data_IF_303270690419
#
_entry.id   IF_303270690419
#
_cell.length_a   1.000
_cell.length_b   1.000
_cell.length_c   1.000
_cell.angle_alpha   90.00
_cell.angle_beta   90.00
_cell.angle_gamma   90.00
#
_symmetry.space_group_name_H-M   'P 1'
#
loop_
_entity.id
_entity.type
_entity.pdbx_description
1 polymer ?
#
# COMPACT_ATOMS: atom_id res chain seq x y z
N UNK A 1 10.73 -50.70 98.88
CA UNK A 1 10.02 -50.92 100.11
C UNK A 1 9.26 -52.21 100.59
N UNK A 2 8.07 -52.27 100.16
CA UNK A 2 7.39 -53.23 101.11
C UNK A 2 7.91 -54.63 100.68
N UNK A 3 8.51 -55.23 98.97
CA UNK A 3 9.30 -56.19 98.75
C UNK A 3 10.60 -56.48 99.40
N UNK A 4 10.88 -55.10 99.83
CA UNK A 4 12.86 -55.53 100.09
C UNK A 4 12.41 -56.08 102.07
N UNK A 5 11.32 -55.26 102.70
CA UNK A 5 10.49 -55.99 104.03
C UNK A 5 10.13 -56.83 103.84
N UNK A 6 9.79 -57.68 103.19
CA UNK A 6 9.20 -59.05 102.92
C UNK A 6 10.79 -59.91 102.40
N UNK A 7 11.34 -59.82 101.54
CA UNK A 7 12.65 -60.32 101.49
C UNK A 7 13.40 -60.51 102.13
N UNK A 8 13.69 -59.44 103.47
CA UNK A 8 14.68 -59.51 104.50
C UNK A 8 14.02 -60.15 105.80
N UNK A 9 12.28 -60.07 105.60
CA UNK A 9 11.85 -61.08 106.71
C UNK A 9 12.26 -62.53 106.20
N UNK A 10 12.27 -63.00 104.62
CA UNK A 10 12.59 -64.45 104.40
C UNK A 10 14.04 -64.87 104.62
N UNK A 11 14.50 -64.03 104.25
CA UNK A 11 16.25 -64.31 104.75
C UNK A 11 16.69 -64.91 106.07
N UNK A 12 15.26 -64.04 107.33
CA UNK A 12 15.42 -64.44 108.63
C UNK A 12 14.76 -65.84 108.84
N UNK A 13 13.97 -66.73 108.18
CA UNK A 13 12.94 -67.59 108.24
C UNK A 13 12.83 -68.27 106.67
N UNK A 14 13.79 -69.27 106.60
CA UNK A 14 13.80 -69.62 105.03
C UNK A 14 13.27 -70.57 105.43
N UNK A 15 12.47 -71.70 106.08
CA UNK A 15 11.24 -72.74 106.05
C UNK A 15 9.99 -71.96 106.45
N UNK A 16 9.73 -71.10 106.15
CA UNK A 16 7.96 -70.68 106.31
C UNK A 16 7.49 -70.31 105.11
N UNK A 17 6.63 -71.15 104.46
CA UNK A 17 6.20 -71.05 103.04
C UNK A 17 5.64 -69.06 103.11
N UNK A 18 6.01 -68.01 102.04
CA UNK A 18 5.69 -66.85 101.98
C UNK A 18 4.52 -66.62 100.68
N UNK A 19 3.58 -66.23 100.87
CA UNK A 19 2.87 -66.06 99.51
C UNK A 19 2.91 -64.68 98.89
N UNK A 20 3.37 -64.75 97.86
CA UNK A 20 3.60 -63.50 97.37
C UNK A 20 2.30 -63.39 96.69
N UNK A 21 1.93 -61.62 97.50
CA UNK A 21 0.99 -61.57 97.00
C UNK A 21 1.48 -60.43 95.53
N UNK A 22 -0.11 -60.45 94.54
CA UNK A 22 0.34 -60.26 93.35
C UNK A 22 0.72 -59.10 93.35
N UNK A 23 1.97 -58.44 92.47
CA UNK A 23 2.80 -57.50 92.24
C UNK A 23 2.11 -57.23 91.43
N UNK A 24 1.47 -55.96 90.99
CA UNK A 24 0.96 -55.29 90.10
C UNK A 24 2.46 -55.77 88.77
N UNK A 25 1.94 -55.94 87.61
CA UNK A 25 3.14 -56.13 86.94
C UNK A 25 3.39 -54.88 86.15
N UNK A 26 4.17 -54.15 86.41
CA UNK A 26 3.88 -52.44 85.81
C UNK A 26 5.17 -52.66 84.52
N UNK A 27 5.30 -53.71 84.30
CA UNK A 27 6.74 -53.93 83.20
C UNK A 27 5.94 -53.11 81.62
N UNK A 28 5.01 -53.57 81.07
CA UNK A 28 4.05 -53.10 80.17
C UNK A 28 3.87 -51.61 80.31
N UNK A 29 3.68 -50.54 81.42
CA UNK A 29 3.58 -49.54 81.58
C UNK A 29 4.91 -48.98 81.41
N UNK A 30 5.92 -49.12 81.85
CA UNK A 30 7.53 -49.17 81.65
C UNK A 30 7.67 -48.99 80.64
N UNK A 31 7.25 -50.06 79.85
CA UNK A 31 7.65 -50.42 78.08
C UNK A 31 7.18 -49.21 76.75
N UNK A 32 5.86 -48.84 77.99
CA UNK A 32 5.30 -47.71 76.71
C UNK A 32 5.91 -46.45 77.36
N UNK A 33 6.13 -46.04 78.68
CA UNK A 33 6.91 -44.98 78.68
C UNK A 33 8.48 -45.13 78.19
N UNK A 34 9.22 -46.39 77.93
CA UNK A 34 10.24 -45.57 77.76
C UNK A 34 10.35 -46.27 75.95
N UNK A 35 9.13 -46.42 74.89
CA UNK A 35 9.13 -46.12 74.21
C UNK A 35 8.70 -44.49 73.55
N UNK A 36 7.88 -43.56 74.38
CA UNK A 36 7.69 -42.77 73.93
C UNK A 36 8.88 -41.81 74.43
N UNK A 37 9.56 -42.34 75.52
CA UNK A 37 10.53 -41.43 75.78
C UNK A 37 11.62 -41.55 74.41
N UNK A 38 11.86 -42.97 73.78
CA UNK A 38 12.65 -43.20 72.66
C UNK A 38 12.51 -42.65 71.40
N UNK A 39 10.65 -42.13 71.27
CA UNK A 39 10.35 -41.85 69.99
C UNK A 39 10.36 -40.04 70.28
N UNK A 40 10.68 -39.91 71.81
CA UNK A 40 10.34 -37.95 71.83
C UNK A 40 12.51 -37.56 71.52
N UNK A 41 13.38 -38.41 72.05
CA UNK A 41 14.43 -38.77 71.57
C UNK A 41 15.15 -38.83 70.22
N UNK A 42 14.12 -39.43 69.29
CA UNK A 42 14.32 -39.61 67.99
C UNK A 42 13.80 -38.44 67.24
N UNK A 43 12.78 -37.90 67.53
CA UNK A 43 12.01 -36.45 66.91
C UNK A 43 12.99 -35.32 67.15
N UNK A 44 13.61 -35.52 68.70
CA UNK A 44 14.27 -34.24 68.96
C UNK A 44 15.84 -34.40 68.22
N UNK A 45 15.66 -35.66 67.76
CA UNK A 45 17.73 -35.73 67.35
C UNK A 45 17.50 -35.21 65.66
N UNK A 46 16.10 -36.00 65.08
CA UNK A 46 16.17 -35.42 64.23
C UNK A 46 15.55 -34.07 63.69
N UNK A 47 15.13 -33.20 64.65
CA UNK A 47 14.97 -31.81 64.78
C UNK A 47 16.54 -31.21 64.60
N UNK A 48 16.97 -31.78 66.04
CA UNK A 48 18.12 -30.99 66.07
C UNK A 48 19.23 -31.19 64.75
N UNK A 49 18.82 -32.12 63.71
CA UNK A 49 19.86 -32.90 62.36
C UNK A 49 19.33 -31.97 61.95
N UNK A 50 17.94 -31.20 61.49
CA UNK A 50 17.40 -30.51 60.66
C UNK A 50 17.41 -28.94 60.98
N UNK A 51 17.97 -28.80 62.50
CA UNK A 51 18.09 -26.99 62.90
C UNK A 51 18.32 -26.02 61.84
N UNK A 52 19.46 -26.55 61.39
CA UNK A 52 19.78 -25.22 60.52
C UNK A 52 19.39 -25.06 59.12
N UNK A 53 18.64 -26.27 58.26
CA UNK A 53 17.51 -26.76 57.13
C UNK A 53 16.44 -25.40 57.43
N UNK A 54 16.16 -25.67 58.89
CA UNK A 54 14.41 -24.86 59.41
C UNK A 54 14.65 -23.87 59.86
N UNK A 55 16.28 -23.52 60.55
CA UNK A 55 16.22 -21.40 60.52
C UNK A 55 15.81 -21.28 58.92
N UNK A 56 17.03 -21.60 58.28
CA UNK A 56 17.20 -21.58 56.47
C UNK A 56 15.73 -20.97 55.98
N UNK A 57 14.72 -22.22 56.63
CA UNK A 57 13.44 -21.82 56.05
C UNK A 57 12.46 -21.05 56.52
N UNK A 58 13.00 -20.62 57.83
CA UNK A 58 12.50 -19.78 59.11
C UNK A 58 12.73 -18.13 58.26
N UNK A 59 14.10 -18.15 57.78
CA UNK A 59 14.91 -16.92 57.54
C UNK A 59 14.19 -17.01 56.10
N UNK A 60 13.61 -17.67 55.09
CA UNK A 60 13.49 -17.68 53.80
C UNK A 60 12.05 -17.06 54.21
N UNK A 61 11.08 -17.35 54.67
CA UNK A 61 9.62 -17.02 54.94
C UNK A 61 9.67 -15.73 55.73
N UNK A 62 10.97 -15.04 56.56
CA UNK A 62 10.68 -13.83 57.04
C UNK A 62 10.52 -12.93 56.20
N UNK A 63 11.74 -12.85 55.29
CA UNK A 63 11.82 -12.34 54.25
C UNK A 63 11.28 -12.12 53.07
N UNK A 64 10.54 -13.42 52.84
CA UNK A 64 9.39 -13.40 51.92
C UNK A 64 7.90 -12.08 52.60
N UNK A 65 7.53 -12.65 53.62
CA UNK A 65 6.98 -11.84 54.33
C UNK A 65 7.22 -10.34 54.36
N UNK A 66 8.30 -10.11 54.26
CA UNK A 66 8.91 -8.33 54.49
C UNK A 66 8.82 -7.98 52.77
N UNK A 67 9.12 -8.40 52.11
CA UNK A 67 9.21 -8.35 50.74
C UNK A 67 7.60 -8.17 50.05
N UNK A 68 7.00 -9.56 50.80
CA UNK A 68 5.28 -9.53 50.32
C UNK A 68 4.53 -8.52 50.88
N UNK A 69 5.16 -7.38 51.98
CA UNK A 69 4.46 -6.43 53.01
C UNK A 69 5.25 -5.05 52.18
N UNK A 70 6.18 -4.93 52.07
CA UNK A 70 6.93 -3.51 51.04
C UNK A 70 5.86 -3.91 49.73
N UNK A 71 5.92 -5.24 48.73
CA UNK A 71 5.35 -4.61 47.70
C UNK A 71 3.87 -4.60 47.95
N UNK A 72 2.94 -4.63 49.02
CA UNK A 72 1.63 -3.91 49.59
C UNK A 72 1.98 -2.85 49.49
N UNK A 73 2.48 -2.51 50.74
CA UNK A 73 2.83 -0.78 51.32
C UNK A 73 3.47 0.05 49.87
N UNK A 74 3.69 -0.53 48.73
CA UNK A 74 4.43 0.18 47.84
C UNK A 74 3.22 0.26 46.61
N UNK A 75 2.31 -0.54 46.91
CA UNK A 75 1.35 -0.39 45.74
C UNK A 75 2.54 -1.49 44.38
N UNK A 76 2.91 -2.02 44.54
CA UNK A 76 3.95 -3.01 43.33
C UNK A 76 3.21 -3.66 41.91
N UNK A 77 2.23 -4.04 42.74
CA UNK A 77 1.38 -5.09 42.15
C UNK A 77 0.15 -3.67 40.93
N UNK A 78 -0.32 -2.78 41.47
CA UNK A 78 -0.75 -1.91 40.73
C UNK A 78 -0.40 -1.04 39.96
N UNK A 79 0.92 -0.22 40.46
CA UNK A 79 1.69 -0.01 39.33
C UNK A 79 2.21 -1.19 38.24
N UNK A 80 2.48 -2.24 38.60
CA UNK A 80 3.14 -3.32 37.33
C UNK A 80 1.27 -3.11 36.29
N UNK A 81 0.32 -3.30 36.81
CA UNK A 81 -0.86 -3.13 36.31
C UNK A 81 -1.06 -1.93 35.14
N UNK A 82 -0.80 -0.62 35.99
CA UNK A 82 -0.62 0.45 35.39
C UNK A 82 0.28 0.42 34.12
N UNK A 83 1.66 -0.03 34.42
CA UNK A 83 2.96 0.28 33.57
C UNK A 83 2.14 -0.88 32.05
N UNK A 84 1.82 -2.01 32.40
CA UNK A 84 1.05 -3.00 31.53
C UNK A 84 0.13 -2.42 30.56
N UNK A 85 -0.65 -1.58 30.79
CA UNK A 85 -1.76 -0.64 30.51
C UNK A 85 -1.37 0.29 29.84
N UNK A 86 -0.47 1.38 30.10
CA UNK A 86 0.34 2.46 29.39
C UNK A 86 1.19 1.77 28.11
N UNK A 87 1.79 0.63 28.62
CA UNK A 87 2.28 -0.13 27.35
C UNK A 87 1.50 -0.47 26.17
N UNK A 88 0.08 -1.20 26.31
CA UNK A 88 -0.89 -1.40 25.56
C UNK A 88 -1.26 -0.60 25.01
N UNK A 89 -1.52 0.98 25.99
CA UNK A 89 -1.85 2.22 25.17
C UNK A 89 -1.32 2.52 24.17
N UNK A 90 0.24 3.17 24.55
CA UNK A 90 1.45 3.13 23.69
C UNK A 90 1.69 2.38 22.44
N UNK A 91 1.32 1.25 22.33
CA UNK A 91 1.39 0.63 21.29
C UNK A 91 0.55 0.76 20.23
N UNK A 92 -0.98 0.93 20.75
CA UNK A 92 -2.32 1.19 19.91
C UNK A 92 -1.79 2.60 19.78
N UNK A 93 -1.59 3.50 20.36
CA UNK A 93 -1.08 4.64 19.65
C UNK A 93 0.02 5.23 18.30
N UNK A 94 0.78 3.76 18.28
CA UNK A 94 2.06 3.85 17.33
C UNK A 94 1.57 3.34 16.52
N UNK A 95 0.46 2.35 16.72
CA UNK A 95 -0.44 1.52 15.44
C UNK A 95 -1.38 2.54 14.55
N UNK A 96 -1.62 3.68 15.41
CA UNK A 96 -2.64 4.68 14.93
C UNK A 96 -1.76 5.80 14.18
N UNK A 97 -0.85 6.35 14.24
CA UNK A 97 0.26 7.00 14.15
C UNK A 97 0.67 6.46 12.88
N UNK A 98 1.07 5.21 12.95
CA UNK A 98 1.61 4.95 11.26
C UNK A 98 0.88 4.84 10.46
N UNK A 99 -0.91 4.56 10.83
CA UNK A 99 -2.33 4.57 9.87
C UNK A 99 -2.14 5.76 9.16
N UNK A 100 -2.16 6.58 9.89
CA UNK A 100 -2.47 7.81 9.97
C UNK A 100 -1.42 8.71 8.95
N UNK A 101 0.02 7.99 9.11
CA UNK A 101 1.44 8.66 8.45
C UNK A 101 0.96 8.24 6.75
N UNK A 102 0.69 6.70 6.61
CA UNK A 102 0.21 6.45 5.38
C UNK A 102 -0.65 6.97 4.44
N UNK A 103 -1.92 7.28 5.07
CA UNK A 103 -3.06 8.12 4.58
C UNK A 103 -2.50 9.19 4.14
N UNK A 104 -1.49 9.80 4.97
CA UNK A 104 -0.79 11.51 4.44
C UNK A 104 -0.47 11.17 3.64
N UNK A 105 0.29 10.40 3.16
CA UNK A 105 1.36 9.93 2.26
C UNK A 105 0.37 9.54 0.86
N UNK A 106 -0.36 8.88 1.18
CA UNK A 106 -1.22 8.19 -0.27
C UNK A 106 -1.59 9.75 -0.99
N UNK A 107 -2.77 10.89 0.25
CA UNK A 107 -2.54 12.14 -0.29
C UNK A 107 -1.98 13.22 -0.75
N UNK A 108 -1.01 12.96 0.01
CA UNK A 108 0.26 14.08 -0.88
C UNK A 108 0.50 13.40 -2.39
N UNK A 109 0.55 11.82 -2.49
CA UNK A 109 0.75 11.73 -3.96
C UNK A 109 -0.36 11.94 -4.75
N UNK A 110 -1.67 11.72 -4.20
CA UNK A 110 -3.08 12.26 -5.29
C UNK A 110 -2.43 14.16 -5.05
N UNK A 111 -2.80 14.67 -4.56
CA UNK A 111 -2.03 15.92 -4.66
C UNK A 111 -1.27 16.48 -5.49
N UNK A 112 0.24 15.37 -5.72
CA UNK A 112 1.46 15.75 -6.73
C UNK A 112 0.42 15.37 -8.53
N UNK A 113 -0.50 14.41 -8.23
CA UNK A 113 -1.05 13.85 -9.44
C UNK A 113 -2.05 15.00 -10.12
N UNK A 114 -2.91 15.61 -8.89
CA UNK A 114 -3.61 16.70 -8.95
C UNK A 114 -3.07 17.71 -10.05
N UNK A 115 -2.17 18.22 -9.07
CA UNK A 115 -1.39 19.72 -9.55
C UNK A 115 -0.66 19.36 -10.66
N UNK A 116 0.01 17.90 -11.20
CA UNK A 116 0.55 17.58 -12.41
C UNK A 116 -0.69 17.76 -13.31
N UNK A 117 -1.61 17.17 -13.20
CA UNK A 117 -2.53 17.39 -14.23
C UNK A 117 -3.29 18.81 -14.03
N UNK A 118 -3.26 19.76 -13.63
CA UNK A 118 -3.21 21.10 -13.59
C UNK A 118 -2.15 21.88 -14.34
N UNK A 119 -1.27 21.68 -13.98
CA UNK A 119 -0.44 22.21 -15.04
C UNK A 119 -0.34 21.97 -16.39
N UNK A 120 -0.30 20.37 -16.59
CA UNK A 120 -0.80 20.13 -17.91
C UNK A 120 -1.67 20.78 -18.38
N UNK A 121 -3.08 21.02 -17.77
CA UNK A 121 -4.20 21.77 -18.44
C UNK A 121 -3.59 23.23 -18.71
N UNK A 122 -3.47 24.10 -18.19
CA UNK A 122 -2.47 25.44 -18.65
C UNK A 122 -2.16 25.33 -20.08
N UNK A 123 -0.94 24.64 -19.53
CA UNK A 123 0.23 24.10 -21.45
C UNK A 123 -0.69 23.95 -22.14
N UNK A 124 -1.32 22.59 -21.93
CA UNK A 124 -2.50 22.52 -23.26
C UNK A 124 -3.47 23.12 -23.89
N UNK A 125 -4.01 24.15 -22.83
CA UNK A 125 -4.90 25.36 -23.62
C UNK A 125 -4.22 26.55 -24.13
N UNK A 126 -2.86 26.49 -23.51
CA UNK A 126 -1.91 28.12 -24.54
C UNK A 126 -1.57 26.67 -25.84
N UNK A 127 -1.31 25.77 -25.68
CA UNK A 127 -0.67 25.20 -27.18
C UNK A 127 -2.27 24.87 -27.96
N UNK A 128 -3.26 24.73 -27.36
CA UNK A 128 -4.58 24.79 -28.41
C UNK A 128 -4.63 25.99 -28.80
N UNK A 129 -4.40 26.99 -28.45
CA UNK A 129 -5.27 28.67 -28.37
C UNK A 129 -3.77 29.09 -29.61
N UNK A 130 -2.47 28.83 -29.57
CA UNK A 130 -1.40 28.77 -30.20
C UNK A 130 -1.81 28.01 -31.57
N UNK A 131 -2.44 26.95 -31.65
CA UNK A 131 -2.86 26.07 -32.93
C UNK A 131 -4.03 26.55 -33.87
N UNK A 132 -5.17 26.94 -32.80
CA UNK A 132 -6.67 27.70 -33.32
C UNK A 132 -6.04 28.94 -34.03
N UNK A 133 -5.22 29.93 -33.39
CA UNK A 133 -4.61 30.94 -33.75
C UNK A 133 -3.52 31.01 -35.46
N UNK A 134 -2.91 30.21 -35.08
CA UNK A 134 -1.74 29.61 -36.05
C UNK A 134 -2.15 29.21 -37.43
N UNK A 135 -2.94 27.85 -37.06
CA UNK A 135 -3.21 27.16 -38.25
C UNK A 135 -4.63 27.34 -38.86
N UNK A 136 -5.50 27.73 -38.19
CA UNK A 136 -6.80 27.80 -38.46
C UNK A 136 -6.99 29.30 -39.04
N UNK A 137 -6.43 30.46 -38.27
CA UNK A 137 -6.97 32.03 -37.92
C UNK A 137 -8.21 32.12 -37.13
N UNK A 138 -8.38 31.71 -36.75
CA UNK A 138 -9.60 31.41 -35.67
C UNK A 138 -9.46 32.34 -34.51
N UNK A 139 -9.49 33.50 -34.63
CA UNK A 139 -9.06 34.42 -33.74
C UNK A 139 -10.11 34.88 -32.98
N UNK A 140 -11.23 34.48 -32.74
CA UNK A 140 -12.25 34.41 -32.24
C UNK A 140 -12.76 33.10 -31.35
N UNK A 141 -12.28 32.23 -31.60
CA UNK A 141 -12.20 31.03 -30.52
C UNK A 141 -11.27 30.94 -29.33
N UNK A 142 -11.58 30.85 -28.18
CA UNK A 142 -10.26 30.25 -27.61
C UNK A 142 -10.87 29.47 -26.14
N UNK A 143 -9.76 29.04 -25.97
CA UNK A 143 -9.90 28.12 -25.12
C UNK A 143 -8.88 28.50 -23.36
N UNK A 144 -10.55 28.20 -22.40
CA UNK A 144 -9.64 28.68 -21.06
C UNK A 144 -10.07 28.02 -19.92
N UNK A 145 -8.78 27.67 -19.02
CA UNK A 145 -9.10 26.87 -17.75
C UNK A 145 -10.36 27.85 -16.81
N UNK A 146 -11.34 26.82 -16.95
CA UNK A 146 -12.33 27.18 -15.91
C UNK A 146 -12.23 27.17 -14.49
N UNK A 147 -11.88 28.08 -13.84
CA UNK A 147 -12.05 28.53 -12.13
C UNK A 147 -13.32 27.80 -11.05
N UNK A 148 -12.94 27.70 -10.24
CA UNK A 148 -14.20 27.15 -9.39
C UNK A 148 -14.41 28.69 -8.38
N UNK A 149 -15.46 28.95 -7.66
CA UNK A 149 -15.52 30.48 -6.66
C UNK A 149 -14.59 30.60 -5.86
N UNK A 150 -13.81 29.67 -6.13
CA UNK A 150 -12.54 29.79 -5.46
C UNK A 150 -10.69 30.63 -5.90
N UNK A 151 -11.31 30.67 -7.03
CA UNK A 151 -10.62 31.02 -8.21
C UNK A 151 -9.26 29.69 -8.67
N UNK A 152 -9.85 28.63 -7.81
CA UNK A 152 -9.04 27.39 -8.15
C UNK A 152 -9.30 26.48 -9.64
N UNK A 153 -8.23 26.23 -10.64
CA UNK A 153 -8.54 25.51 -11.55
C UNK A 153 -9.53 23.88 -11.57
N UNK A 154 -10.11 23.49 -11.88
CA UNK A 154 -11.26 22.88 -11.66
C UNK A 154 -11.11 21.43 -12.55
N UNK A 155 -10.18 21.55 -13.51
CA UNK A 155 -9.81 20.76 -14.29
C UNK A 155 -10.80 20.80 -15.63
N UNK A 156 -11.75 22.03 -15.45
CA UNK A 156 -12.42 21.79 -16.90
C UNK A 156 -12.27 22.92 -17.94
N UNK A 157 -12.36 22.94 -18.96
CA UNK A 157 -11.96 24.04 -20.17
C UNK A 157 -13.37 24.90 -20.36
N UNK A 158 -13.33 25.65 -20.66
CA UNK A 158 -14.37 26.37 -21.50
C UNK A 158 -13.84 27.29 -22.30
N UNK A 159 -14.98 27.33 -23.73
CA UNK A 159 -14.46 27.87 -24.79
C UNK A 159 -15.43 29.62 -24.91
N UNK A 160 -14.88 30.22 -25.13
CA UNK A 160 -15.02 31.48 -25.32
C UNK A 160 -14.82 31.66 -26.78
N UNK A 161 -15.72 32.98 -27.20
CA UNK A 161 -15.84 33.80 -28.69
C UNK A 161 -15.97 34.72 -28.50
N UNK A 162 -14.57 35.67 -28.86
CA UNK A 162 -14.86 36.99 -28.11
C UNK A 162 -14.39 37.41 -27.01
N UNK A 163 -14.26 36.58 -26.25
CA UNK A 163 -14.12 36.58 -24.90
C UNK A 163 -15.41 36.46 -23.87
N UNK A 164 -16.57 36.11 -24.46
CA UNK A 164 -17.54 35.44 -24.01
C UNK A 164 -17.57 33.69 -24.25
N UNK A 165 -18.57 33.30 -23.08
CA UNK A 165 -18.97 32.15 -23.57
C UNK A 165 -19.34 31.61 -24.61
N UNK A 166 -18.61 30.66 -25.43
CA UNK A 166 -19.92 30.06 -26.52
C UNK A 166 -20.33 29.35 -26.64
N UNK A 167 -21.65 29.80 -26.94
CA UNK A 167 -22.98 29.01 -27.42
C UNK A 167 -22.43 28.43 -28.74
N UNK A 168 -23.57 27.60 -29.23
CA UNK A 168 -24.01 26.92 -30.32
C UNK A 168 -22.88 26.87 -31.24
N UNK A 169 -21.05 25.80 -30.83
CA UNK A 169 -20.79 25.73 -31.28
C UNK A 169 -20.72 24.89 -32.88
N UNK A 170 -20.65 25.38 -34.08
CA UNK A 170 -20.98 24.28 -35.22
C UNK A 170 -19.91 22.83 -35.20
N UNK A 171 -20.26 21.87 -35.90
CA UNK A 171 -19.68 20.34 -35.60
C UNK A 171 -18.25 20.95 -36.12
N UNK A 172 -17.93 21.76 -37.40
CA UNK A 172 -16.79 22.49 -37.36
C UNK A 172 -15.98 22.64 -36.66
N UNK A 173 -16.35 24.03 -35.84
CA UNK A 173 -15.32 24.14 -35.00
C UNK A 173 -15.34 23.54 -33.50
N UNK A 174 -16.33 22.52 -33.37
CA UNK A 174 -15.87 21.12 -32.29
C UNK A 174 -14.86 20.60 -32.78
N UNK A 175 -15.18 19.86 -33.81
CA UNK A 175 -14.16 19.14 -35.02
C UNK A 175 -12.58 20.05 -34.48
N UNK A 176 -12.32 21.04 -34.89
CA UNK A 176 -11.67 21.64 -34.95
C UNK A 176 -10.84 21.55 -33.59
N UNK A 177 -11.57 22.24 -32.42
CA UNK A 177 -11.00 22.33 -31.41
C UNK A 177 -10.50 21.15 -30.41
N UNK A 178 -11.53 19.84 -31.05
CA UNK A 178 -11.07 18.12 -30.62
C UNK A 178 -9.89 17.95 -30.93
N UNK A 179 -9.71 18.00 -32.61
CA UNK A 179 -8.22 17.79 -33.07
C UNK A 179 -7.05 18.53 -32.38
N UNK A 180 -7.20 20.15 -32.33
CA UNK A 180 -6.55 21.17 -31.66
C UNK A 180 -5.76 19.99 -30.47
N UNK A 181 -6.78 19.86 -29.33
CA UNK A 181 -6.50 19.51 -28.38
C UNK A 181 -5.69 17.99 -28.21
N UNK A 182 -6.36 17.17 -28.95
CA UNK A 182 -5.29 16.11 -29.41
C UNK A 182 -4.30 16.21 -30.03
N UNK A 183 -3.65 17.16 -30.58
CA UNK A 183 -2.49 17.49 -30.80
C UNK A 183 -1.87 18.01 -29.51
N UNK A 184 -2.64 18.72 -29.27
CA UNK A 184 -1.95 19.22 -27.49
C UNK A 184 -1.27 18.28 -26.36
N UNK A 185 -2.38 17.22 -26.53
CA UNK A 185 -2.59 16.07 -25.50
C UNK A 185 -0.57 14.73 -26.14
N UNK A 186 -0.78 15.30 -27.27
CA UNK A 186 0.50 14.59 -28.09
C UNK A 186 1.62 15.12 -27.25
N UNK A 187 2.20 16.26 -26.85
CA UNK A 187 2.69 16.96 -26.23
C UNK A 187 2.89 16.95 -24.66
N UNK A 188 1.83 16.30 -24.03
CA UNK A 188 1.96 16.26 -22.85
C UNK A 188 3.03 15.76 -22.45
N UNK A 189 3.93 16.04 -21.15
CA UNK A 189 4.79 15.23 -20.51
C UNK A 189 4.57 13.93 -20.14
N UNK A 190 3.09 13.14 -20.34
CA UNK A 190 2.58 11.98 -20.15
C UNK A 190 3.03 10.86 -21.31
N UNK A 191 3.40 11.79 -22.87
CA UNK A 191 3.10 11.14 -23.97
C UNK A 191 4.48 11.39 -24.63
N UNK A 192 5.03 12.20 -24.26
CA UNK A 192 6.40 12.89 -25.23
C UNK A 192 7.60 11.71 -25.42
N UNK A 193 7.19 11.02 -24.57
CA UNK A 193 8.59 10.04 -23.87
C UNK A 193 8.58 8.68 -24.24
N UNK A 194 7.16 8.14 -24.47
CA UNK A 194 6.61 6.95 -25.00
C UNK A 194 6.50 6.56 -26.27
N UNK A 195 7.08 7.35 -27.38
CA UNK A 195 7.27 6.59 -28.54
C UNK A 195 5.56 6.30 -28.92
N UNK A 196 4.45 7.06 -28.94
CA UNK A 196 3.69 6.62 -29.36
C UNK A 196 2.98 5.95 -30.85
N UNK A 197 2.28 5.08 -30.83
CA UNK A 197 1.66 5.00 -32.35
C UNK A 197 0.09 5.53 -32.24
N UNK A 198 0.26 6.09 -33.32
CA UNK A 198 -1.26 7.53 -33.88
C UNK A 198 -1.88 7.05 -34.80
N UNK A 199 -3.26 6.93 -34.16
CA UNK A 199 -4.00 6.82 -35.24
C UNK A 199 -5.21 7.38 -35.39
N UNK A 200 -5.32 8.43 -36.46
CA UNK A 200 -6.08 9.52 -37.08
C UNK A 200 -7.03 8.70 -38.07
N UNK A 201 -8.68 9.08 -37.45
CA UNK A 201 -9.64 8.60 -38.64
C UNK A 201 -10.74 9.74 -38.61
N UNK A 202 -10.36 9.87 -39.94
CA UNK A 202 -10.99 10.65 -40.98
C UNK A 202 -11.12 12.31 -40.13
N UNK A 203 -10.19 12.86 -39.99
CA UNK A 203 -9.83 14.62 -39.37
C UNK A 203 -10.83 15.67 -39.85
N UNK A 204 -11.16 15.27 -40.99
CA UNK A 204 -12.31 16.11 -41.56
C UNK A 204 -13.24 16.14 -41.86
N UNK A 205 -13.93 15.04 -41.38
CA UNK A 205 -15.41 14.64 -41.60
C UNK A 205 -16.79 15.92 -42.03
N UNK A 206 -16.28 16.66 -40.44
CA UNK A 206 -17.35 17.61 -40.55
C UNK A 206 -16.20 19.38 -40.62
N UNK A 207 -15.25 19.38 -41.63
CA UNK A 207 -14.50 20.46 -42.03
C UNK A 207 -14.77 20.69 -43.51
N UNK A 208 -15.16 21.99 -43.82
CA UNK A 208 -15.07 22.29 -44.83
C UNK A 208 -13.61 22.52 -46.18
N UNK A 209 -13.94 22.22 -47.31
CA UNK A 209 -12.37 22.48 -47.65
C UNK A 209 -11.31 23.49 -47.38
N UNK A 210 -11.76 24.25 -46.82
CA UNK A 210 -10.56 25.96 -46.15
C UNK A 210 -10.05 25.16 -45.39
N UNK A 211 -10.35 24.16 -44.20
CA UNK A 211 -10.24 23.64 -42.87
C UNK A 211 -8.59 22.34 -43.55
N UNK A 212 -9.31 21.92 -44.89
CA UNK A 212 -8.25 20.95 -45.25
C UNK A 212 -6.79 20.59 -45.30
N UNK A 213 -6.19 22.06 -45.77
CA UNK A 213 -5.29 22.28 -45.65
C UNK A 213 -4.88 22.53 -44.57
N UNK A 214 -5.12 23.02 -43.37
CA UNK A 214 -4.90 23.60 -42.22
C UNK A 214 -4.52 22.14 -41.15
N UNK A 215 -5.42 21.32 -41.34
CA UNK A 215 -5.29 20.09 -40.79
C UNK A 215 -4.26 19.13 -40.90
N UNK A 216 -4.07 19.03 -42.42
CA UNK A 216 -2.60 18.57 -43.29
C UNK A 216 -1.17 19.47 -42.58
N UNK A 217 -1.28 20.95 -42.48
CA UNK A 217 -0.16 21.63 -42.04
C UNK A 217 0.11 21.12 -40.97
N UNK A 218 -0.89 21.22 -39.93
CA UNK A 218 -0.91 20.52 -38.73
C UNK A 218 -0.19 18.98 -38.04
N UNK A 219 -0.87 18.26 -39.12
CA UNK A 219 -0.68 16.87 -38.83
C UNK A 219 1.41 16.74 -39.16
N UNK A 220 1.49 17.64 -40.30
CA UNK A 220 2.79 17.52 -40.91
C UNK A 220 3.95 18.69 -39.95
N UNK A 221 3.29 19.04 -39.31
CA UNK A 221 4.63 19.76 -38.32
C UNK A 221 4.33 19.49 -36.98
N UNK A 222 3.27 18.56 -36.49
CA UNK A 222 3.45 18.47 -34.91
C UNK A 222 3.36 16.84 -35.10
N UNK A 223 2.84 16.54 -36.14
CA UNK A 223 3.17 14.91 -35.88
C UNK A 223 4.18 14.17 -36.60
N UNK A 224 4.20 14.20 -38.34
CA UNK A 224 5.23 13.53 -38.98
C UNK A 224 6.33 14.04 -38.45
N UNK A 225 6.50 15.50 -38.16
CA UNK A 225 7.95 15.65 -38.09
C UNK A 225 8.72 14.94 -37.11
N UNK A 226 7.63 14.69 -35.76
CA UNK A 226 8.42 14.23 -34.78
C UNK A 226 8.64 12.60 -35.14
N UNK A 227 7.58 11.69 -36.13
CA UNK A 227 8.05 10.39 -36.86
C UNK A 227 9.66 9.93 -37.21
N UNK A 228 9.95 11.16 -37.82
CA UNK A 228 11.11 11.50 -38.45
C UNK A 228 11.84 11.69 -37.73
N UNK A 229 11.97 12.17 -36.50
CA UNK A 229 12.70 12.97 -35.15
C UNK A 229 12.86 11.52 -34.52
N UNK A 230 12.58 10.24 -34.61
CA UNK A 230 12.19 9.07 -33.88
C UNK A 230 11.41 9.54 -32.67
N UNK A 231 10.85 10.27 -32.36
CA UNK A 231 9.78 10.86 -31.23
C UNK A 231 8.59 10.18 -30.77
N UNK A 232 7.84 9.46 -32.06
CA UNK A 232 6.79 8.96 -32.30
C UNK A 232 7.02 7.88 -33.27
N UNK A 233 6.12 6.77 -32.70
CA UNK A 233 6.33 4.92 -33.74
C UNK A 233 6.01 5.52 -34.83
N UNK A 234 4.73 5.21 -35.00
CA UNK A 234 4.22 5.06 -36.45
C UNK A 234 2.92 6.22 -36.42
N UNK A 235 2.23 6.38 -37.68
CA UNK A 235 1.12 7.45 -38.14
C UNK A 235 0.09 6.45 -38.88
N UNK A 236 -0.75 6.19 -38.41
CA UNK A 236 -2.32 5.57 -39.70
C UNK A 236 -3.00 7.00 -39.39
N UNK A 237 -3.64 6.84 -40.90
CA UNK A 237 -4.49 8.10 -40.70
C UNK A 237 -5.06 7.36 -42.02
N UNK A 238 -6.94 7.47 -41.51
CA UNK A 238 -8.00 6.27 -42.55
C UNK A 238 -8.37 8.18 -42.85
N UNK A 239 -8.94 8.17 -43.94
CA UNK A 239 -9.78 9.53 -44.61
C UNK A 239 -10.86 8.58 -46.26
N UNK A 240 -12.04 9.40 -46.25
CA UNK A 240 -12.59 9.23 -47.31
C UNK A 240 -12.82 10.27 -48.51
N UNK A 241 -11.99 11.40 -47.92
CA UNK A 241 -12.01 12.74 -48.96
C UNK A 241 -10.29 12.81 -49.66
N UNK A 242 -10.57 12.67 -50.80
CA UNK A 242 -9.98 12.66 -51.76
C UNK A 242 -8.79 13.80 -51.82
N UNK A 243 -9.02 14.94 -51.50
CA UNK A 243 -8.78 15.65 -51.53
C UNK A 243 -7.68 16.35 -50.29
N UNK A 244 -8.15 15.53 -49.07
CA UNK A 244 -7.16 15.66 -48.12
C UNK A 244 -6.01 14.59 -48.68
N UNK A 245 -6.09 13.18 -49.09
CA UNK A 245 -5.40 12.18 -49.50
C UNK A 245 -4.14 12.98 -50.37
N UNK A 246 -4.78 13.79 -51.50
CA UNK A 246 -3.75 14.81 -52.22
C UNK A 246 -2.78 15.85 -51.49
N UNK A 247 -3.32 16.06 -50.31
CA UNK A 247 -2.23 16.53 -49.63
C UNK A 247 -1.49 15.49 -48.72
N UNK A 248 -2.04 14.89 -47.89
CA UNK A 248 -1.19 13.60 -47.38
C UNK A 248 -0.31 12.90 -48.23
N UNK A 249 -0.44 12.96 -49.46
CA UNK A 249 0.86 12.12 -50.56
C UNK A 249 1.82 13.29 -50.42
N UNK A 250 1.84 14.15 -50.38
CA UNK A 250 3.19 15.36 -50.20
C UNK A 250 4.28 14.87 -49.00
N UNK A 251 3.34 14.40 -47.61
CA UNK A 251 4.57 14.34 -46.76
C UNK A 251 5.99 13.93 -47.71
N UNK A 252 6.93 14.58 -47.40
CA UNK A 252 8.18 14.30 -47.40
C UNK A 252 8.57 13.07 -47.14
N UNK A 253 9.28 12.43 -48.03
CA UNK A 253 10.39 11.21 -47.95
C UNK A 253 11.04 11.28 -46.75
N UNK A 254 11.52 10.84 -45.82
CA UNK A 254 12.58 10.75 -44.53
C UNK A 254 13.63 10.17 -45.70
N UNK A 255 14.75 11.02 -45.69
CA UNK A 255 16.35 10.31 -46.16
C UNK A 255 16.54 9.41 -45.49
N UNK A 256 16.79 8.17 -45.50
CA UNK A 256 17.61 7.07 -44.78
C UNK A 256 19.15 7.73 -44.09
N UNK A 257 18.66 7.82 -42.95
CA UNK A 257 20.28 8.25 -42.10
C UNK A 257 21.12 6.77 -42.63
N UNK A 258 22.30 7.49 -43.55
CA UNK A 258 23.35 5.92 -44.09
C UNK A 258 23.92 5.95 -42.79
N UNK A 259 23.60 4.55 -41.88
CA UNK A 259 24.56 3.99 -41.32
C UNK A 259 24.50 2.81 -42.10
N UNK A 260 25.43 1.96 -42.43
CA UNK A 260 25.42 1.23 -43.15
C UNK A 260 25.52 -0.33 -42.50
N UNK A 261 25.21 -0.69 -41.13
CA UNK A 261 24.75 -1.77 -40.62
C UNK A 261 23.25 -1.76 -40.30
N UNK A 262 22.34 -0.90 -40.66
CA UNK A 262 20.69 -1.11 -39.83
C UNK A 262 19.92 -1.12 -41.62
N UNK A 263 19.82 -2.12 -42.16
CA UNK A 263 18.96 -2.48 -42.93
C UNK A 263 17.42 -2.04 -42.36
N UNK A 264 16.99 -0.98 -41.58
CA UNK A 264 15.68 -0.59 -41.55
C UNK A 264 15.57 0.53 -42.66
N UNK A 265 14.69 -0.41 -43.52
CA UNK A 265 13.66 0.28 -44.99
C UNK A 265 12.72 0.88 -44.45
N UNK A 266 13.06 2.17 -43.83
CA UNK A 266 11.78 3.38 -43.87
C UNK A 266 11.55 3.52 -44.83
N UNK A 267 10.32 2.49 -45.46
CA UNK A 267 9.53 2.92 -46.61
C UNK A 267 8.65 4.10 -46.26
N UNK A 268 7.99 4.84 -47.11
CA UNK A 268 7.93 5.70 -47.27
C UNK A 268 6.48 5.46 -47.05
N UNK A 269 5.41 6.58 -46.60
CA UNK A 269 3.84 6.27 -46.56
C UNK A 269 3.46 5.13 -47.22
N UNK A 270 2.79 4.12 -46.42
CA UNK A 270 2.14 3.36 -47.58
C UNK A 270 0.78 3.15 -47.70
N UNK A 271 0.30 3.53 -49.00
CA UNK A 271 -1.28 3.83 -49.26
C UNK A 271 -2.25 2.28 -49.03
N UNK A 272 -2.96 2.64 -48.78
CA UNK A 272 -4.20 1.25 -48.93
C UNK A 272 -5.75 1.81 -49.25
N UNK A 273 -6.27 1.34 -49.94
CA UNK A 273 -7.54 1.25 -50.09
C UNK A 273 -8.21 0.06 -49.41
N UNK A 274 -9.62 0.53 -49.16
CA UNK A 274 -10.65 -0.63 -48.57
C UNK A 274 -11.82 -0.55 -49.87
N UNK A 275 -11.94 -2.29 -50.68
CA UNK A 275 -12.54 -2.42 -51.06
C UNK A 275 -14.06 -3.00 -50.97
N UNK A 276 -15.00 -2.63 -50.65
CA UNK A 276 -16.23 -3.65 -50.72
C UNK A 276 -16.36 -4.30 -51.96
N UNK A 277 -16.71 -5.56 -51.71
CA UNK A 277 -17.49 -6.12 -52.60
C UNK A 277 -18.44 -7.27 -52.06
N UNK A 278 -19.70 -7.42 -53.42
CA UNK A 278 -20.37 -8.39 -52.64
C UNK A 278 -20.34 -9.46 -53.54
N UNK A 279 -19.52 -10.70 -52.09
CA UNK A 279 -19.52 -12.22 -52.80
C UNK A 279 -20.55 -13.03 -52.50
N UNK A 280 -21.33 -13.73 -53.54
CA UNK A 280 -22.89 -15.08 -52.74
C UNK A 280 -23.90 -14.18 -51.44
N UNK A 281 -24.14 -12.87 -52.24
CA UNK A 281 -25.29 -11.99 -51.10
C UNK A 281 -24.54 -11.94 -49.75
N UNK A 282 -23.14 -12.24 -49.45
CA UNK A 282 -22.47 -11.41 -48.33
C UNK A 282 -21.49 -10.30 -49.25
N UNK A 283 -21.37 -9.21 -47.76
CA UNK A 283 -21.13 -7.95 -48.22
C UNK A 283 -19.35 -8.38 -47.48
N UNK A 284 -18.13 -8.48 -48.46
CA UNK A 284 -16.79 -8.49 -47.94
C UNK A 284 -16.06 -7.11 -48.05
N UNK A 285 -15.77 -6.54 -47.17
CA UNK A 285 -14.35 -5.82 -47.18
C UNK A 285 -12.97 -6.46 -47.24
N UNK A 286 -11.76 -5.68 -48.23
CA UNK A 286 -10.68 -6.20 -48.61
C UNK A 286 -9.70 -4.87 -48.39
N UNK A 287 -8.55 -5.52 -48.16
CA UNK A 287 -7.49 -3.72 -47.81
C UNK A 287 -6.39 -3.90 -49.21
N UNK A 288 -6.30 -3.07 -50.26
CA UNK A 288 -5.54 -3.38 -51.20
C UNK A 288 -4.64 -2.66 -50.47
N UNK A 289 -3.49 -2.74 -50.85
CA UNK A 289 -2.43 -1.85 -51.60
C UNK A 289 -2.50 -0.69 -52.69
N UNK A 290 -2.19 0.01 -52.26
CA UNK A 290 -2.22 0.98 -53.65
C UNK A 290 -1.17 0.69 -54.62
N UNK A 291 -0.70 0.81 -55.79
CA UNK A 291 0.53 0.96 -56.45
C UNK A 291 1.13 1.99 -55.84
N UNK A 292 2.28 1.92 -56.22
CA UNK A 292 3.62 2.96 -56.03
C UNK A 292 3.24 4.33 -57.40
N UNK A 293 2.75 5.01 -57.44
CA UNK A 293 2.67 5.81 -58.23
C UNK A 293 4.50 7.11 -58.39
#
# INVERSE_FOLDING_TARGET
LKIEKKLTKKKKDVFTPMKLENINDFSDEILQILNKIENLCKENNEYAKNLLSKQDEARKKLRLNEVAKFAKDSDCFAKQDEIKNLGQKLSNMQSTIETEKNEINNYNLEIEKYKEKLSNLETSTSNINKYLKSYFGHNMLELKAKKDDKGQLNGEFEILRNGKQAKNLSEGECSLVAFCYFVASLEDAKTKDKNPIIWIDDPISSLDNNHIFFIFSLIEAKIAKKIKDNKYSQLFISTHNLDFLKYIKRFKKSKPKQNENDKTDYEFPQYYFIEKSIKENTETSEIKKLPKC
#
